data_IF_817917048449
#
_entry.id   IF_817917048449
#
_cell.length_a   1.000
_cell.length_b   1.000
_cell.length_c   1.000
_cell.angle_alpha   90.00
_cell.angle_beta   90.00
_cell.angle_gamma   90.00
#
_symmetry.space_group_name_H-M   'P 1'
#
loop_
_entity.id
_entity.type
_entity.pdbx_description
1 polymer ?
#
# COMPACT_ATOMS: atom_id res chain seq x y z
N UNK A 1 9.80 -8.39 36.71
CA UNK A 1 11.10 -9.44 36.58
C UNK A 1 11.85 -9.42 37.62
N UNK A 2 12.54 -10.12 38.61
CA UNK A 2 13.09 -9.93 39.49
C UNK A 2 14.84 -10.45 38.93
N UNK A 3 15.74 -9.48 39.23
CA UNK A 3 17.25 -9.32 38.70
C UNK A 3 17.75 -8.49 39.51
N UNK A 4 19.10 -8.93 39.50
CA UNK A 4 20.11 -8.08 40.07
C UNK A 4 20.93 -7.02 39.70
N UNK A 5 21.21 -6.01 40.30
CA UNK A 5 21.81 -4.67 39.81
C UNK A 5 23.48 -5.33 39.06
N UNK A 6 24.08 -4.86 38.55
CA UNK A 6 25.87 -5.16 38.50
C UNK A 6 26.49 -5.15 39.34
N UNK A 7 26.21 -4.77 40.82
CA UNK A 7 26.17 -4.36 42.19
C UNK A 7 25.92 -5.30 43.20
N UNK A 8 25.23 -6.49 42.61
CA UNK A 8 24.36 -7.43 43.29
C UNK A 8 22.97 -7.00 43.95
N UNK A 9 22.71 -5.78 43.96
CA UNK A 9 21.51 -5.28 44.53
C UNK A 9 20.26 -5.81 43.77
N UNK A 10 18.95 -5.82 44.70
CA UNK A 10 17.85 -6.59 43.85
C UNK A 10 17.16 -5.04 43.10
N UNK A 11 16.53 -5.67 42.26
CA UNK A 11 16.31 -5.01 41.14
C UNK A 11 14.68 -5.57 40.86
N UNK A 12 13.36 -4.62 41.02
CA UNK A 12 12.30 -4.76 40.48
C UNK A 12 11.87 -4.46 38.81
N UNK A 13 11.76 -4.70 38.00
CA UNK A 13 11.17 -4.08 36.81
C UNK A 13 9.87 -4.39 36.72
N UNK A 14 8.86 -3.05 36.61
CA UNK A 14 7.81 -2.46 36.40
C UNK A 14 7.60 -3.23 34.82
N UNK A 15 7.10 -3.62 34.02
CA UNK A 15 6.53 -3.50 32.97
C UNK A 15 4.90 -3.42 32.71
N UNK A 16 4.54 -2.12 32.50
CA UNK A 16 3.02 -1.43 32.11
C UNK A 16 2.75 -1.61 30.83
N UNK A 17 1.67 -2.45 30.17
CA UNK A 17 1.79 -1.82 28.27
C UNK A 17 0.38 -1.71 28.76
N UNK A 18 0.11 -0.41 27.61
CA UNK A 18 -1.18 -0.26 27.25
C UNK A 18 -2.06 -1.12 26.01
N UNK A 19 -3.10 -2.10 26.40
CA UNK A 19 -3.81 -3.22 25.95
C UNK A 19 -4.33 -2.01 24.72
N UNK A 20 -4.46 -2.47 23.35
CA UNK A 20 -5.15 -1.31 22.47
C UNK A 20 -6.85 -1.97 22.11
N UNK A 21 -6.35 -4.25 22.05
CA UNK A 21 -7.42 -4.94 21.60
C UNK A 21 -7.65 -5.62 23.11
N UNK A 22 -8.31 -6.05 23.49
CA UNK A 22 -9.01 -7.38 24.07
C UNK A 22 -8.31 -8.69 22.84
N UNK A 23 -7.70 -9.69 23.85
CA UNK A 23 -6.99 -11.02 22.94
C UNK A 23 -7.49 -11.55 23.89
N UNK A 24 -8.50 -12.68 23.47
CA UNK A 24 -8.46 -14.17 23.91
C UNK A 24 -6.86 -15.19 24.28
N UNK A 25 -6.98 -16.42 24.66
CA UNK A 25 -6.15 -17.43 25.16
C UNK A 25 -5.55 -17.78 23.53
N UNK A 26 -3.88 -16.99 23.85
CA UNK A 26 -3.00 -17.66 22.35
C UNK A 26 -2.64 -18.48 22.53
N UNK A 27 -2.40 -19.61 21.30
CA UNK A 27 -1.43 -20.69 21.05
C UNK A 27 -0.23 -20.38 20.46
N UNK A 28 0.73 -21.12 21.17
CA UNK A 28 1.83 -21.04 20.48
C UNK A 28 2.57 -21.87 19.34
N UNK A 29 1.46 -23.10 19.46
CA UNK A 29 1.56 -24.24 18.50
C UNK A 29 0.08 -24.87 18.17
N UNK A 30 0.32 -24.93 16.55
CA UNK A 30 -0.49 -25.74 15.74
C UNK A 30 -0.69 -26.63 15.04
N UNK A 31 -1.03 -28.19 15.43
CA UNK A 31 -1.35 -28.78 14.42
C UNK A 31 -1.05 -28.67 13.51
N UNK A 32 -0.37 -29.57 12.80
CA UNK A 32 -0.20 -29.78 10.85
C UNK A 32 -2.06 -30.15 10.93
N UNK A 33 -2.13 -29.27 9.28
CA UNK A 33 -3.57 -28.38 9.22
C UNK A 33 -4.76 -28.35 10.09
N UNK A 34 -4.21 -27.74 11.00
CA UNK A 34 -5.29 -26.52 12.48
C UNK A 34 -5.37 -25.36 11.56
N UNK A 35 -5.55 -24.47 12.60
CA UNK A 35 -6.00 -23.31 12.49
C UNK A 35 -5.85 -22.35 13.36
N UNK A 36 -4.92 -21.31 13.61
CA UNK A 36 -5.03 -20.71 15.36
C UNK A 36 -6.25 -19.48 14.80
N UNK A 37 -7.02 -19.78 15.96
CA UNK A 37 -8.24 -19.03 16.37
C UNK A 37 -7.66 -17.72 17.57
N UNK A 38 -8.09 -16.74 16.47
CA UNK A 38 -7.69 -15.62 17.26
C UNK A 38 -9.02 -15.16 18.01
N UNK A 39 -9.66 -14.78 19.22
CA UNK A 39 -10.21 -13.93 19.64
C UNK A 39 -10.10 -13.05 20.25
N UNK A 40 -10.63 -11.75 19.25
CA UNK A 40 -10.25 -10.51 18.93
C UNK A 40 -11.50 -9.77 19.49
N UNK A 41 -11.16 -9.00 19.95
CA UNK A 41 -11.88 -7.31 20.24
C UNK A 41 -11.09 -6.28 20.23
N UNK A 42 -11.94 -5.50 19.04
CA UNK A 42 -11.12 -3.86 18.86
C UNK A 42 -12.46 -3.51 19.18
N UNK A 43 -12.09 -2.20 20.08
CA UNK A 43 -12.55 -0.73 20.35
C UNK A 43 -13.18 -0.40 18.66
N UNK A 44 -14.60 -0.18 19.24
CA UNK A 44 -15.62 0.54 18.14
C UNK A 44 -15.02 1.96 17.42
N UNK A 45 -14.10 2.67 18.05
CA UNK A 45 -13.50 4.06 17.55
C UNK A 45 -12.21 3.10 16.58
N UNK A 46 -11.80 1.84 16.80
CA UNK A 46 -10.97 1.76 15.53
C UNK A 46 -11.32 0.93 14.58
N UNK A 47 -10.19 0.49 13.55
CA UNK A 47 -10.44 -0.36 12.60
C UNK A 47 -9.31 -1.42 12.91
N UNK A 48 -9.58 -2.66 12.75
CA UNK A 48 -8.37 -3.47 12.79
C UNK A 48 -8.12 -4.40 11.44
N UNK A 49 -6.68 -4.39 11.20
CA UNK A 49 -6.06 -5.16 10.09
C UNK A 49 -5.00 -6.21 10.82
N UNK A 50 -5.65 -7.75 10.27
CA UNK A 50 -4.28 -8.45 10.25
C UNK A 50 -3.67 -9.47 9.20
N UNK A 51 -2.06 -9.01 9.54
CA UNK A 51 -1.46 -9.39 8.91
C UNK A 51 -0.79 -10.91 9.23
N UNK A 52 -0.84 -11.79 7.96
CA UNK A 52 -0.14 -13.10 8.59
C UNK A 52 1.26 -13.57 7.62
N UNK A 53 2.39 -13.63 8.25
CA UNK A 53 3.28 -13.98 7.36
C UNK A 53 3.46 -15.60 7.64
N UNK A 54 3.37 -16.22 6.30
CA UNK A 54 3.58 -17.27 6.40
C UNK A 54 5.03 -17.95 6.22
N UNK A 55 4.98 -19.50 6.19
CA UNK A 55 6.46 -19.58 6.18
C UNK A 55 7.29 -19.90 5.42
N UNK A 56 6.45 -20.00 3.82
CA UNK A 56 7.17 -19.19 2.66
C UNK A 56 6.92 -17.91 2.43
N UNK A 57 7.15 -17.43 3.31
CA UNK A 57 7.58 -15.70 2.89
C UNK A 57 6.73 -14.49 2.83
N UNK A 58 5.40 -15.34 2.34
CA UNK A 58 4.60 -14.34 1.92
C UNK A 58 3.45 -13.64 3.12
N UNK A 59 2.86 -12.70 2.74
CA UNK A 59 1.86 -12.02 3.95
C UNK A 59 0.67 -11.88 3.62
N UNK A 60 -0.12 -12.39 3.86
CA UNK A 60 -1.80 -12.59 3.74
C UNK A 60 -2.13 -10.73 4.26
N UNK A 61 -2.96 -10.40 3.98
CA UNK A 61 -3.40 -9.58 4.43
C UNK A 61 -5.40 -9.77 5.17
N UNK A 62 -6.00 -9.11 6.06
CA UNK A 62 -6.93 -9.65 5.84
C UNK A 62 -7.96 -7.74 7.38
N UNK A 63 -8.72 -7.13 6.87
CA UNK A 63 -9.18 -6.54 7.19
C UNK A 63 -10.42 -7.03 8.47
N UNK A 64 -10.45 -6.61 9.37
CA UNK A 64 -11.45 -7.62 10.51
C UNK A 64 -12.67 -6.17 10.34
N UNK A 65 -13.72 -6.87 10.25
CA UNK A 65 -15.54 -6.04 10.44
C UNK A 65 -15.49 -5.10 11.63
N UNK A 66 -16.10 -3.88 10.96
CA UNK A 66 -16.00 -2.45 12.39
C UNK A 66 -16.97 -3.12 13.50
N UNK A 67 -17.66 -4.14 12.91
CA UNK A 67 -18.95 -4.05 13.81
C UNK A 67 -19.09 -5.29 14.92
N UNK A 68 -17.89 -5.80 15.03
CA UNK A 68 -18.38 -7.27 15.49
C UNK A 68 -17.79 -6.96 17.16
N UNK A 69 -18.45 -6.54 18.28
CA UNK A 69 -17.81 -6.90 19.80
C UNK A 69 -16.93 -7.95 19.76
N UNK A 70 -17.15 -9.01 19.01
CA UNK A 70 -15.61 -9.90 19.17
C UNK A 70 -15.80 -10.61 18.29
N UNK A 71 -14.85 -10.79 17.47
CA UNK A 71 -14.25 -11.43 16.12
C UNK A 71 -13.76 -12.94 16.83
N UNK A 72 -13.98 -13.69 15.95
CA UNK A 72 -12.58 -14.86 15.84
C UNK A 72 -12.23 -15.23 14.71
N UNK A 73 -11.33 -14.66 14.45
CA UNK A 73 -9.99 -15.03 13.49
C UNK A 73 -9.69 -16.59 13.34
N UNK A 74 -10.03 -17.32 11.89
CA UNK A 74 -9.56 -18.66 11.75
C UNK A 74 -8.51 -18.38 10.84
N UNK A 75 -7.40 -18.40 10.88
CA UNK A 75 -6.20 -18.34 10.10
C UNK A 75 -5.44 -19.62 9.77
N UNK A 76 -5.84 -20.17 8.53
CA UNK A 76 -5.46 -21.79 8.11
C UNK A 76 -3.80 -21.90 7.94
N UNK A 77 -3.58 -23.29 8.14
CA UNK A 77 -2.03 -23.39 8.10
C UNK A 77 -2.24 -23.86 6.93
N UNK A 78 -2.55 -23.83 6.21
CA UNK A 78 -2.37 -23.97 4.45
C UNK A 78 -0.98 -24.02 4.03
N UNK A 79 -0.40 -22.77 4.60
CA UNK A 79 1.60 -22.69 3.50
C UNK A 79 2.23 -23.68 3.85
N UNK A 80 1.72 -24.71 4.94
CA UNK A 80 2.95 -26.12 5.38
C UNK A 80 3.30 -25.41 6.77
N UNK A 81 4.56 -27.04 7.18
CA UNK A 81 5.34 -26.55 8.40
C UNK A 81 6.02 -25.12 8.12
N UNK A 82 6.00 -24.60 9.56
CA UNK A 82 6.57 -23.71 9.76
C UNK A 82 6.49 -23.07 11.04
N UNK A 83 7.17 -21.89 11.20
CA UNK A 83 7.04 -20.34 11.99
C UNK A 83 5.84 -19.06 10.84
N UNK A 84 4.79 -19.10 11.74
CA UNK A 84 4.07 -17.93 11.52
C UNK A 84 4.38 -16.69 11.95
N UNK A 85 3.82 -15.98 11.76
CA UNK A 85 3.05 -14.50 12.62
C UNK A 85 2.43 -13.81 12.37
N UNK A 86 1.23 -13.82 13.41
CA UNK A 86 0.25 -12.89 13.33
C UNK A 86 0.11 -11.88 14.03
N UNK A 87 0.35 -10.21 12.96
CA UNK A 87 -0.17 -9.00 13.40
C UNK A 87 -1.21 -8.54 13.30
N UNK A 88 -1.64 -7.59 14.13
CA UNK A 88 -2.84 -7.10 14.40
C UNK A 88 -2.72 -5.88 14.43
N UNK A 89 -2.25 -4.86 13.03
CA UNK A 89 -2.59 -3.46 13.30
C UNK A 89 -3.72 -2.74 13.40
N UNK A 90 -4.31 -1.71 14.40
CA UNK A 90 -5.13 -0.82 15.00
C UNK A 90 -5.02 0.37 14.36
N UNK A 91 -6.32 1.25 13.80
CA UNK A 91 -6.06 2.30 13.41
C UNK A 91 -7.22 2.80 14.28
N UNK A 92 -7.41 4.43 13.99
CA UNK A 92 -8.84 5.13 14.17
C UNK A 92 -9.68 4.70 13.30
N UNK A 93 -11.12 4.74 13.74
CA UNK A 93 -11.98 4.51 12.29
C UNK A 93 -11.79 5.95 11.77
N UNK A 94 -11.78 6.98 12.66
CA UNK A 94 -12.34 8.39 12.07
C UNK A 94 -11.12 9.66 12.48
N UNK A 95 -10.88 10.45 11.51
CA UNK A 95 -9.67 11.38 11.65
C UNK A 95 -8.16 10.78 11.49
N UNK A 96 -6.83 11.94 11.90
CA UNK A 96 -6.17 11.02 11.29
C UNK A 96 -5.56 10.66 12.80
N UNK A 97 -4.98 9.58 12.46
CA UNK A 97 -4.31 8.24 13.31
C UNK A 97 -2.65 7.75 12.88
N UNK A 98 -2.28 7.42 13.83
CA UNK A 98 -0.65 6.77 14.14
C UNK A 98 -0.95 4.96 14.05
N UNK A 99 -0.80 4.62 12.90
CA UNK A 99 -1.22 2.83 13.07
C UNK A 99 -0.54 2.55 14.29
N UNK A 100 -1.25 0.95 15.00
CA UNK A 100 -0.21 1.04 16.21
C UNK A 100 -0.64 -0.45 16.17
N UNK A 101 0.59 -1.49 16.32
CA UNK A 101 0.54 -2.65 16.54
C UNK A 101 -0.13 -2.86 17.92
N UNK A 102 -1.61 -4.04 17.56
CA UNK A 102 -1.99 -4.43 18.72
C UNK A 102 -1.82 -5.82 19.26
N UNK A 103 -1.13 -6.73 18.20
CA UNK A 103 -0.88 -8.11 18.70
C UNK A 103 0.47 -8.12 17.59
N UNK A 104 1.29 -9.05 18.16
CA UNK A 104 2.19 -9.61 17.56
C UNK A 104 2.92 -10.65 17.79
N UNK A 105 1.92 -11.96 17.22
CA UNK A 105 2.12 -13.24 17.95
C UNK A 105 2.83 -14.36 17.07
N UNK A 106 4.41 -14.55 17.10
CA UNK A 106 4.53 -15.84 16.71
C UNK A 106 4.14 -16.93 16.70
N UNK A 107 3.66 -17.89 15.79
CA UNK A 107 3.55 -19.75 16.50
C UNK A 107 4.16 -20.15 15.57
N UNK A 108 4.36 -21.96 15.54
CA UNK A 108 4.45 -22.75 14.63
C UNK A 108 3.61 -23.56 14.63
N UNK A 109 3.43 -24.11 13.42
CA UNK A 109 2.57 -25.49 12.91
C UNK A 109 3.71 -26.41 12.32
N UNK A 110 3.32 -27.69 13.04
CA UNK A 110 4.93 -28.90 12.80
C UNK A 110 5.80 -28.22 13.19
N UNK A 111 7.03 -28.96 12.46
CA UNK A 111 8.66 -28.34 12.98
C UNK A 111 8.86 -26.91 12.48
N UNK A 112 9.62 -26.32 13.46
CA UNK A 112 9.65 -24.88 13.32
C UNK A 112 10.93 -24.93 12.02
N UNK A 113 10.78 -23.83 11.24
CA UNK A 113 11.48 -23.23 10.04
C UNK A 113 11.23 -21.77 9.86
N UNK A 114 12.38 -21.68 9.78
CA UNK A 114 12.20 -19.52 9.59
C UNK A 114 12.33 -19.66 8.58
N UNK A 115 11.33 -18.26 8.16
CA UNK A 115 11.84 -18.26 6.53
C UNK A 115 12.59 -17.53 6.29
N UNK A 116 13.50 -17.96 4.60
CA UNK A 116 14.99 -18.09 4.40
C UNK A 116 15.05 -15.70 3.90
N UNK A 117 15.85 -15.15 4.87
CA UNK A 117 16.00 -13.85 4.56
C UNK A 117 17.25 -12.95 4.22
N UNK A 118 16.99 -12.22 3.49
CA UNK A 118 18.75 -11.86 3.39
C UNK A 118 19.49 -10.92 4.45
N UNK A 119 20.38 -12.00 4.85
CA UNK A 119 21.21 -11.27 6.41
C UNK A 119 21.99 -9.85 5.69
N UNK A 120 22.15 -9.07 6.24
CA UNK A 120 22.96 -8.17 5.94
C UNK A 120 24.73 -8.63 6.82
N UNK A 121 25.14 -8.88 5.94
CA UNK A 121 27.00 -9.50 5.42
C UNK A 121 27.75 -8.75 6.45
N UNK A 122 27.42 -7.55 6.36
CA UNK A 122 28.71 -6.65 7.08
C UNK A 122 28.18 -5.34 8.35
N UNK A 123 29.22 -5.69 9.47
CA UNK A 123 28.90 -4.85 10.69
C UNK A 123 29.05 -3.21 10.15
N UNK A 124 28.50 -2.43 10.90
CA UNK A 124 28.03 -0.53 11.09
C UNK A 124 29.49 -0.02 10.93
N UNK A 125 30.36 -0.67 11.70
CA UNK A 125 31.17 0.12 11.97
C UNK A 125 32.41 0.87 10.73
N UNK A 126 32.93 2.00 10.97
CA UNK A 126 33.37 2.51 10.20
C UNK A 126 32.67 2.87 8.66
N UNK A 127 31.82 3.21 8.63
CA UNK A 127 30.57 3.48 8.12
C UNK A 127 29.55 5.18 8.43
N UNK A 128 29.72 6.33 7.34
CA UNK A 128 28.63 7.42 7.61
C UNK A 128 27.20 6.84 7.27
N UNK A 129 26.89 7.33 7.91
CA UNK A 129 25.20 7.49 7.57
C UNK A 129 24.55 7.35 6.13
N UNK A 130 25.34 8.44 4.67
CA UNK A 130 24.97 8.11 3.39
C UNK A 130 25.52 6.47 3.18
N UNK A 131 26.61 5.58 3.44
CA UNK A 131 27.27 4.64 3.03
C UNK A 131 25.97 2.98 3.57
N UNK A 132 25.61 3.67 5.26
CA UNK A 132 24.40 3.09 5.31
C UNK A 132 23.30 2.89 4.70
N UNK A 133 22.84 4.18 4.55
CA UNK A 133 21.30 4.53 3.32
C UNK A 133 21.43 3.83 1.78
N UNK A 134 23.10 3.81 1.16
CA UNK A 134 23.12 2.65 0.38
C UNK A 134 22.79 1.13 0.67
N UNK A 135 23.46 1.30 1.99
CA UNK A 135 23.08 -0.55 2.14
C UNK A 135 21.64 -0.93 2.36
N UNK A 136 20.88 0.49 3.33
CA UNK A 136 19.95 -0.06 3.31
C UNK A 136 18.99 -0.35 2.28
N UNK A 137 18.90 0.60 1.17
CA UNK A 137 18.54 0.79 0.19
C UNK A 137 18.57 -0.73 -1.15
N UNK A 138 20.13 -1.47 -0.91
CA UNK A 138 20.44 -2.39 -1.64
C UNK A 138 20.04 -4.13 -0.72
N UNK A 139 18.97 -3.94 0.81
CA UNK A 139 18.49 -4.38 1.19
C UNK A 139 17.30 -4.94 1.10
N UNK A 140 16.70 -4.04 0.44
CA UNK A 140 15.77 -3.55 0.15
C UNK A 140 15.18 -4.42 -1.45
N UNK A 141 16.35 -3.74 -2.40
CA UNK A 141 16.51 -4.61 -3.81
C UNK A 141 16.94 -6.00 -3.68
N UNK A 142 17.35 -5.61 -2.91
CA UNK A 142 17.84 -7.58 -2.48
C UNK A 142 16.44 -8.75 -2.24
N UNK A 143 16.15 -8.26 -0.99
CA UNK A 143 14.84 -8.94 -1.01
C UNK A 143 13.73 -8.86 -1.76
N UNK A 144 13.46 -8.26 -2.88
CA UNK A 144 12.68 -8.27 -4.16
C UNK A 144 13.51 -9.20 -4.67
N UNK A 145 14.46 -9.01 -5.44
CA UNK A 145 15.56 -9.33 -6.45
C UNK A 145 15.09 -11.29 -5.78
N UNK A 146 15.56 -11.51 -4.60
CA UNK A 146 15.39 -12.58 -4.18
C UNK A 146 14.02 -13.37 -4.24
N UNK A 147 12.80 -13.08 -4.06
CA UNK A 147 11.91 -13.08 -4.58
C UNK A 147 10.89 -13.14 -5.83
N UNK A 148 12.40 -12.41 -6.77
CA UNK A 148 11.78 -12.55 -8.03
C UNK A 148 10.59 -11.19 -8.73
N UNK A 149 10.60 -10.09 -7.72
CA UNK A 149 10.14 -9.08 -7.73
C UNK A 149 10.78 -8.09 -8.73
N UNK A 150 10.35 -7.13 -9.50
CA UNK A 150 10.83 -6.09 -10.37
C UNK A 150 11.39 -5.01 -9.17
N UNK A 151 12.60 -4.82 -9.01
CA UNK A 151 13.77 -3.32 -8.43
C UNK A 151 12.37 -2.52 -8.47
N UNK A 152 12.55 -1.62 -7.17
CA UNK A 152 12.08 -0.52 -7.51
C UNK A 152 13.19 0.87 -8.04
N UNK A 153 12.85 1.12 -8.40
CA UNK A 153 13.09 2.39 -9.21
C UNK A 153 13.76 3.90 -8.06
N UNK A 154 14.37 4.39 -7.84
CA UNK A 154 15.19 5.07 -6.86
C UNK A 154 14.44 6.73 -7.33
N UNK A 155 13.71 7.23 -6.38
CA UNK A 155 13.15 8.42 -6.51
C UNK A 155 13.82 9.54 -6.10
N UNK A 156 14.55 10.78 -6.19
CA UNK A 156 15.03 11.63 -5.15
C UNK A 156 14.42 12.25 -4.94
N UNK A 157 12.95 12.51 -4.81
CA UNK A 157 11.87 13.29 -4.24
C UNK A 157 11.73 12.13 -2.66
N UNK A 158 11.68 11.25 -3.32
CA UNK A 158 11.22 10.38 -1.66
C UNK A 158 12.35 10.20 -0.83
N UNK A 159 13.88 9.86 -1.59
CA UNK A 159 15.27 9.88 -0.55
C UNK A 159 15.50 11.37 -0.04
N UNK A 160 14.87 12.07 -0.59
CA UNK A 160 14.89 13.47 0.21
C UNK A 160 14.16 13.12 1.61
N UNK A 161 12.57 12.97 1.29
CA UNK A 161 11.35 13.39 2.54
C UNK A 161 12.43 12.30 3.19
N UNK A 162 12.48 10.95 3.32
CA UNK A 162 13.07 9.88 3.53
C UNK A 162 13.90 10.08 4.67
N UNK A 163 14.96 10.90 4.31
CA UNK A 163 16.70 11.03 5.34
C UNK A 163 15.98 12.16 6.12
N UNK A 164 15.27 13.17 5.67
CA UNK A 164 14.79 14.38 6.59
C UNK A 164 13.81 13.77 7.86
N UNK A 165 13.08 12.36 7.61
CA UNK A 165 12.28 12.14 8.41
C UNK A 165 13.38 10.87 9.44
N UNK A 166 13.73 10.28 8.56
CA UNK A 166 14.68 9.23 9.33
C UNK A 166 15.36 10.50 10.66
N UNK A 167 15.85 11.59 10.01
CA UNK A 167 16.65 12.59 11.13
C UNK A 167 15.69 13.41 11.98
N UNK A 168 14.79 13.16 12.08
CA UNK A 168 13.50 13.82 12.71
C UNK A 168 13.08 12.85 13.69
N UNK A 169 12.58 11.50 13.19
CA UNK A 169 12.73 10.49 14.34
C UNK A 169 14.02 9.85 15.07
N UNK A 170 14.87 9.59 14.41
CA UNK A 170 16.66 9.71 15.08
C UNK A 170 16.98 10.52 16.59
N UNK A 171 16.26 11.69 15.90
CA UNK A 171 16.54 12.93 16.67
C UNK A 171 15.68 13.04 18.04
N UNK A 172 14.25 12.48 17.61
CA UNK A 172 13.11 12.35 18.81
C UNK A 172 13.63 10.91 19.76
N UNK A 173 14.14 10.20 18.86
CA UNK A 173 14.61 8.57 19.68
C UNK A 173 12.94 7.76 20.15
N UNK A 174 12.57 8.35 19.25
CA UNK A 174 11.34 7.55 19.00
C UNK A 174 10.81 7.25 17.43
N UNK A 175 9.74 5.97 16.83
CA UNK A 175 9.07 6.09 15.83
C UNK A 175 7.86 6.57 15.93
N UNK A 176 7.08 6.58 14.50
CA UNK A 176 6.17 7.20 14.56
C UNK A 176 5.39 7.56 12.58
N UNK A 177 4.49 7.38 12.15
CA UNK A 177 4.13 7.71 10.89
C UNK A 177 3.80 9.42 10.99
N UNK A 178 3.47 9.75 11.94
CA UNK A 178 3.58 11.28 11.91
C UNK A 178 4.58 11.93 12.89
N UNK A 179 4.73 13.46 12.07
CA UNK A 179 5.95 13.78 12.74
C UNK A 179 5.36 14.80 14.08
N UNK A 180 6.20 15.92 14.64
CA UNK A 180 5.73 16.88 15.43
C UNK A 180 5.24 17.47 14.53
N UNK A 181 3.89 18.13 14.72
CA UNK A 181 2.71 18.97 13.53
C UNK A 181 1.96 18.38 12.95
N UNK A 182 2.09 16.80 12.86
CA UNK A 182 0.91 15.73 12.72
C UNK A 182 1.28 14.99 11.26
N UNK A 183 2.12 15.92 10.41
CA UNK A 183 2.53 15.46 8.96
C UNK A 183 2.63 14.23 8.74
N UNK A 184 2.20 13.35 7.95
CA UNK A 184 2.60 12.23 7.81
C UNK A 184 3.85 12.37 6.24
N UNK A 185 4.02 11.24 5.84
CA UNK A 185 5.21 11.36 4.79
C UNK A 185 4.54 11.68 3.32
N UNK A 186 3.53 11.25 3.42
CA UNK A 186 2.63 11.47 2.07
C UNK A 186 2.06 13.13 2.12
N UNK A 187 1.94 14.15 2.95
CA UNK A 187 1.96 15.40 3.18
C UNK A 187 2.99 16.07 3.09
N UNK A 188 4.59 15.60 3.55
CA UNK A 188 5.67 15.66 3.69
C UNK A 188 6.35 16.28 2.07
N UNK A 189 6.35 14.81 1.65
CA UNK A 189 6.51 15.38 -0.13
C UNK A 189 5.12 16.10 -0.57
N UNK A 190 4.43 15.94 -0.46
CA UNK A 190 3.44 16.97 -1.26
C UNK A 190 4.01 18.31 -1.15
N UNK A 191 3.92 18.52 -0.04
CA UNK A 191 4.25 20.04 0.72
C UNK A 191 5.45 20.23 0.17
N UNK A 192 6.79 19.64 0.22
CA UNK A 192 8.21 19.88 -0.57
C UNK A 192 8.33 19.96 -2.07
N UNK A 193 7.33 19.07 -2.40
CA UNK A 193 7.36 19.17 -4.12
C UNK A 193 5.90 19.10 -4.88
N UNK A 194 5.30 20.13 -4.74
CA UNK A 194 3.95 20.68 -5.07
C UNK A 194 3.93 20.90 -6.57
N UNK A 195 4.95 21.04 -7.45
CA UNK A 195 4.89 20.75 -8.92
C UNK A 195 5.49 20.14 -9.95
N UNK A 196 6.47 18.94 -8.54
CA UNK A 196 7.05 18.14 -9.51
C UNK A 196 6.42 16.83 -10.03
N UNK A 197 6.56 16.70 -10.72
CA UNK A 197 6.02 15.47 -11.91
C UNK A 197 6.88 14.19 -10.93
N UNK A 198 7.96 14.05 -10.69
CA UNK A 198 8.43 12.66 -9.88
C UNK A 198 8.04 12.30 -8.55
N UNK A 199 7.51 13.49 -8.09
CA UNK A 199 7.22 13.65 -6.82
C UNK A 199 5.47 12.97 -6.74
N UNK A 200 4.57 13.09 -7.22
CA UNK A 200 3.42 12.71 -7.62
C UNK A 200 3.58 11.05 -7.94
N UNK A 201 2.30 10.44 -6.69
CA UNK A 201 2.20 9.05 -6.49
C UNK A 201 0.90 8.89 -6.45
N UNK A 202 0.64 7.82 -6.69
CA UNK A 202 -0.97 6.31 -6.52
C UNK A 202 -0.93 6.76 -5.12
N UNK A 203 -0.07 5.98 -4.74
CA UNK A 203 -0.17 5.17 -3.39
C UNK A 203 1.59 5.57 -2.46
N UNK A 204 1.35 5.65 -1.47
CA UNK A 204 2.52 5.59 -0.48
C UNK A 204 2.48 4.98 0.58
N UNK A 205 3.40 4.21 0.88
CA UNK A 205 3.91 3.48 2.31
C UNK A 205 5.28 3.90 2.60
N UNK A 206 5.15 3.77 3.89
CA UNK A 206 6.41 4.69 5.18
C UNK A 206 6.51 3.09 5.69
N UNK A 207 7.94 2.71 5.34
CA UNK A 207 8.00 1.40 6.76
C UNK A 207 9.21 2.32 7.47
N UNK A 208 9.62 2.27 8.78
CA UNK A 208 10.48 2.58 9.61
C UNK A 208 11.33 1.41 10.54
N UNK A 209 12.13 1.56 10.83
CA UNK A 209 12.72 0.70 12.28
C UNK A 209 13.48 1.50 12.87
N UNK A 210 13.94 1.78 14.35
CA UNK A 210 14.82 2.03 15.04
C UNK A 210 15.32 0.79 15.79
N UNK A 211 17.16 0.80 16.12
CA UNK A 211 17.66 -0.65 16.62
C UNK A 211 18.95 -0.06 16.76
N UNK A 212 19.87 -0.78 17.42
CA UNK A 212 21.41 -0.73 17.60
C UNK A 212 22.36 -1.01 16.55
N UNK A 213 22.04 -1.46 15.68
CA UNK A 213 22.29 -1.92 14.02
C UNK A 213 21.65 -1.50 13.02
N UNK A 214 22.22 -1.42 11.87
CA UNK A 214 21.08 -1.78 10.96
C UNK A 214 20.63 -3.27 10.31
N UNK A 215 22.11 -4.32 10.89
CA UNK A 215 20.94 -5.26 11.28
C UNK A 215 19.78 -5.80 11.58
N UNK A 216 19.92 -5.13 12.96
CA UNK A 216 18.94 -5.38 14.12
C UNK A 216 17.70 -4.26 13.21
N UNK A 217 17.73 -3.32 12.96
CA UNK A 217 16.74 -2.59 12.21
C UNK A 217 16.17 -3.23 11.08
N UNK A 218 16.87 -3.93 10.00
CA UNK A 218 16.23 -4.71 8.61
C UNK A 218 15.55 -6.08 9.36
N UNK A 219 16.28 -6.51 10.82
CA UNK A 219 15.54 -7.81 10.87
C UNK A 219 13.85 -7.17 11.50
N UNK A 220 14.27 -5.94 12.37
CA UNK A 220 12.79 -5.75 12.56
C UNK A 220 11.91 -5.22 11.63
N UNK A 221 12.48 -4.73 10.40
CA UNK A 221 11.19 -4.53 9.78
C UNK A 221 10.67 -5.74 8.85
N UNK A 222 11.13 -7.07 8.69
CA UNK A 222 11.27 -8.26 8.16
C UNK A 222 10.37 -9.17 9.19
N UNK A 223 10.52 -8.85 10.73
CA UNK A 223 9.82 -9.68 11.53
C UNK A 223 8.28 -9.00 11.79
N UNK A 224 8.01 -7.57 11.18
CA UNK A 224 6.79 -7.54 11.49
C UNK A 224 6.04 -7.64 9.66
N UNK A 225 5.30 -8.38 9.76
CA UNK A 225 4.55 -8.86 8.55
C UNK A 225 4.26 -7.65 7.69
N UNK A 226 3.76 -6.48 8.25
CA UNK A 226 2.74 -5.46 7.94
C UNK A 226 4.15 -4.78 7.08
N UNK A 227 5.07 -4.54 7.92
CA UNK A 227 6.53 -3.85 6.94
C UNK A 227 6.96 -4.76 6.40
N UNK A 228 6.84 -5.97 6.02
CA UNK A 228 7.23 -7.03 5.08
C UNK A 228 6.06 -6.73 4.16
N UNK A 229 5.01 -6.69 3.86
CA UNK A 229 4.28 -6.76 3.23
C UNK A 229 4.53 -5.30 2.19
N UNK A 230 4.72 -4.61 2.59
CA UNK A 230 4.72 -3.44 1.71
C UNK A 230 6.49 -3.55 1.63
N UNK A 231 7.38 -4.05 1.42
CA UNK A 231 8.78 -3.91 1.31
C UNK A 231 8.15 -5.08 -0.68
N UNK A 232 7.24 -5.83 -0.31
CA UNK A 232 7.43 -6.85 -1.61
C UNK A 232 6.48 -6.64 -1.91
N UNK A 233 5.50 -5.44 -1.70
CA UNK A 233 4.05 -5.40 -2.76
C UNK A 233 4.49 -4.72 -3.91
N UNK A 234 4.06 -5.66 -5.23
CA UNK A 234 4.55 -5.56 -6.29
C UNK A 234 4.06 -4.29 -7.05
N UNK A 235 3.20 -3.38 -6.63
CA UNK A 235 2.30 -2.28 -6.86
C UNK A 235 3.13 -1.12 -6.65
N UNK A 236 4.35 -1.31 -5.98
CA UNK A 236 5.17 -0.35 -5.66
C UNK A 236 6.70 -0.71 -6.67
N UNK A 237 6.41 1.13 -7.54
CA UNK A 237 7.65 1.14 -8.68
C UNK A 237 8.69 1.98 -8.08
N UNK A 238 8.92 3.06 -7.39
CA UNK A 238 9.64 3.22 -6.92
C UNK A 238 9.78 3.56 -5.30
N UNK A 239 11.10 3.93 -4.68
CA UNK A 239 11.44 4.29 -3.45
C UNK A 239 12.14 5.47 -2.63
N UNK A 240 12.48 5.48 -1.57
CA UNK A 240 13.28 6.25 -1.20
C UNK A 240 13.65 6.50 0.35
N UNK A 241 15.06 6.17 0.37
CA UNK A 241 15.64 4.96 1.81
C UNK A 241 16.32 5.71 2.07
N UNK A 242 16.31 5.86 3.84
CA UNK A 242 17.78 6.49 4.38
C UNK A 242 17.64 6.06 5.68
N UNK A 243 18.84 6.19 6.25
CA UNK A 243 19.37 6.13 7.55
C UNK A 243 20.07 7.26 8.33
N UNK A 244 19.52 7.53 9.31
CA UNK A 244 20.27 8.18 10.14
C UNK A 244 20.71 7.68 12.04
N UNK A 245 21.70 8.08 12.45
CA UNK A 245 22.21 7.55 13.60
C UNK A 245 21.37 9.03 14.33
N UNK A 246 21.13 8.19 16.04
CA UNK A 246 20.27 9.08 17.18
C UNK A 246 20.70 8.28 18.55
N UNK A 247 20.00 8.46 19.02
CA UNK A 247 20.30 7.70 20.67
C UNK A 247 18.73 7.74 21.49
N UNK A 248 18.25 6.75 21.91
CA UNK A 248 17.26 5.89 22.49
C UNK A 248 16.62 7.64 23.63
N UNK A 249 15.36 7.25 24.52
CA UNK A 249 15.45 8.20 25.39
C UNK A 249 16.30 8.07 26.87
N UNK A 250 17.42 6.61 26.99
CA UNK A 250 18.12 6.45 28.03
C UNK A 250 19.77 6.69 27.43
N UNK A 251 20.03 7.44 26.33
CA UNK A 251 21.12 8.12 25.17
C UNK A 251 21.48 7.08 24.91
N UNK A 252 21.07 5.61 24.45
CA UNK A 252 21.99 4.53 24.12
C UNK A 252 22.20 5.12 22.77
N UNK A 253 23.27 4.83 22.16
CA UNK A 253 23.29 4.82 20.39
C UNK A 253 21.93 4.04 19.64
N UNK A 254 21.59 4.36 18.65
CA UNK A 254 20.59 3.85 17.73
C UNK A 254 20.56 4.65 16.28
N UNK A 255 20.37 3.29 15.57
CA UNK A 255 20.05 3.59 13.89
C UNK A 255 18.76 3.27 13.63
N UNK A 256 18.42 4.77 13.22
CA UNK A 256 16.83 4.77 12.33
C UNK A 256 16.53 4.56 11.02
N UNK A 257 16.08 3.80 10.68
CA UNK A 257 15.82 3.06 9.21
C UNK A 257 14.38 3.60 8.77
N UNK A 258 14.45 4.58 7.52
CA UNK A 258 13.33 5.04 7.05
C UNK A 258 13.50 4.88 5.53
N UNK A 259 12.09 3.82 4.90
CA UNK A 259 11.50 3.72 3.89
C UNK A 259 10.59 3.89 3.19
N UNK A 260 10.08 4.66 2.30
CA UNK A 260 8.99 5.05 0.93
C UNK A 260 9.45 4.31 0.24
N UNK A 261 8.35 4.24 -0.18
CA UNK A 261 7.98 2.61 -1.12
C UNK A 261 6.69 3.77 -1.92
N UNK A 262 6.34 4.03 -3.21
CA UNK A 262 5.53 4.22 -3.78
C UNK A 262 4.96 4.18 -5.52
N UNK A 263 4.27 3.76 -5.22
CA UNK A 263 3.31 3.47 -7.25
C UNK A 263 3.25 5.36 -7.76
N UNK A 264 4.12 5.18 -8.55
CA UNK A 264 4.02 6.62 -9.62
C UNK A 264 2.49 6.15 -10.62
N UNK A 265 1.96 6.95 -10.99
CA UNK A 265 0.84 6.86 -11.89
C UNK A 265 1.80 6.31 -13.12
N UNK A 266 1.48 5.76 -14.49
CA UNK A 266 2.43 5.34 -15.07
C UNK A 266 2.57 6.66 -16.07
N UNK A 267 3.48 7.06 -16.57
CA UNK A 267 4.33 8.14 -17.00
C UNK A 267 3.91 8.07 -18.60
N UNK A 268 2.47 7.86 -18.94
CA UNK A 268 1.68 8.43 -19.81
C UNK A 268 1.14 9.37 -20.05
N UNK A 269 0.83 10.12 -21.09
CA UNK A 269 0.21 10.94 -20.89
C UNK A 269 -1.52 10.67 -21.24
N UNK A 270 -2.52 11.22 -20.65
CA UNK A 270 -3.83 10.78 -21.17
C UNK A 270 -4.53 10.81 -22.07
N UNK A 271 -3.70 10.94 -23.25
CA UNK A 271 -3.74 11.38 -24.65
C UNK A 271 -3.00 9.93 -24.83
N UNK A 272 -2.22 9.22 -24.81
CA UNK A 272 -1.53 8.29 -24.98
C UNK A 272 -2.63 6.65 -24.15
N UNK A 273 -2.72 6.88 -23.13
CA UNK A 273 -3.84 6.20 -22.41
C UNK A 273 -5.08 5.98 -23.02
N UNK A 274 -5.44 6.90 -23.70
CA UNK A 274 -6.60 6.78 -24.44
C UNK A 274 -6.51 6.35 -25.39
N UNK A 275 -5.92 6.73 -26.82
CA UNK A 275 -5.21 5.59 -27.80
C UNK A 275 -5.34 4.41 -27.24
N UNK A 276 -4.58 4.05 -26.50
CA UNK A 276 -4.08 2.53 -26.29
C UNK A 276 -5.10 1.74 -25.12
N UNK A 277 -6.26 2.41 -25.04
CA UNK A 277 -8.04 2.04 -24.83
C UNK A 277 -8.40 1.47 -25.85
N UNK A 278 -8.73 2.92 -26.84
CA UNK A 278 -9.17 2.52 -28.04
C UNK A 278 -8.61 1.42 -29.11
N UNK A 279 -7.35 1.37 -29.24
CA UNK A 279 -6.58 0.07 -30.13
C UNK A 279 -6.88 -1.05 -29.40
N UNK A 280 -7.05 -1.28 -28.16
CA UNK A 280 -6.98 -2.51 -27.60
C UNK A 280 -8.92 -3.23 -27.16
N UNK A 281 -9.66 -2.03 -27.76
CA UNK A 281 -10.86 -2.28 -27.75
C UNK A 281 -10.95 -2.67 -29.59
N UNK A 282 -10.68 -2.12 -30.03
CA UNK A 282 -10.64 -2.48 -31.54
C UNK A 282 -10.30 -3.42 -32.42
N UNK A 283 -8.99 -4.06 -31.01
CA UNK A 283 -8.15 -5.25 -31.87
C UNK A 283 -9.10 -6.15 -30.89
N UNK A 284 -10.13 -6.64 -30.17
CA UNK A 284 -10.64 -7.46 -29.67
C UNK A 284 -12.29 -7.38 -30.38
N UNK A 285 -12.50 -6.15 -30.83
CA UNK A 285 -13.72 -6.09 -31.85
C UNK A 285 -13.56 -7.06 -32.72
N UNK A 286 -12.25 -7.17 -33.50
CA UNK A 286 -11.69 -7.13 -34.77
C UNK A 286 -12.25 -9.10 -34.98
N UNK A 287 -11.35 -9.56 -33.47
CA UNK A 287 -10.94 -10.68 -32.91
C UNK A 287 -12.35 -11.30 -33.19
N UNK A 288 -13.40 -10.42 -33.03
CA UNK A 288 -14.70 -11.05 -32.63
C UNK A 288 -15.54 -11.03 -34.53
N UNK A 289 -15.22 -10.14 -34.92
CA UNK A 289 -15.54 -10.33 -36.71
C UNK A 289 -16.59 -8.42 -35.95
N UNK A 290 -16.30 -7.66 -35.28
CA UNK A 290 -16.78 -6.54 -35.24
C UNK A 290 -16.04 -5.58 -36.03
N UNK A 291 -16.65 -4.70 -36.35
CA UNK A 291 -16.35 -2.99 -36.98
C UNK A 291 -15.27 -2.77 -35.93
N UNK A 292 -14.34 -1.88 -36.14
CA UNK A 292 -13.44 -0.94 -35.21
C UNK A 292 -14.61 0.32 -35.06
N UNK A 293 -14.69 0.36 -33.54
CA UNK A 293 -15.02 1.79 -33.03
C UNK A 293 -14.31 2.83 -33.33
N UNK A 294 -14.59 4.73 -33.91
CA UNK A 294 -14.51 5.67 -34.22
C UNK A 294 -14.22 6.36 -32.75
N UNK A 295 -13.12 7.28 -32.40
CA UNK A 295 -13.40 8.04 -31.78
C UNK A 295 -14.11 9.24 -32.02
N UNK A 296 -15.28 9.59 -30.97
CA UNK A 296 -16.05 10.53 -31.01
C UNK A 296 -15.90 11.94 -30.09
N UNK A 297 -15.24 12.93 -30.83
CA UNK A 297 -15.29 14.11 -29.90
C UNK A 297 -16.03 14.43 -28.88
N UNK A 298 -16.97 14.09 -29.58
CA UNK A 298 -18.10 14.60 -28.78
C UNK A 298 -18.52 13.62 -27.14
N UNK A 299 -17.93 12.80 -27.42
CA UNK A 299 -18.48 11.58 -26.43
C UNK A 299 -17.32 11.68 -25.60
N UNK A 300 -15.93 11.71 -25.89
CA UNK A 300 -14.60 12.38 -25.39
C UNK A 300 -15.23 13.39 -24.30
N UNK A 301 -15.60 14.47 -24.79
CA UNK A 301 -15.76 15.41 -23.79
C UNK A 301 -16.29 15.51 -23.08
N UNK A 302 -17.36 14.61 -23.08
CA UNK A 302 -18.63 14.56 -21.71
C UNK A 302 -17.93 13.83 -20.67
N UNK A 303 -17.38 12.48 -21.44
CA UNK A 303 -16.42 11.34 -20.58
C UNK A 303 -15.33 11.94 -19.46
N UNK A 304 -14.53 12.99 -20.77
CA UNK A 304 -13.65 13.71 -19.56
C UNK A 304 -14.03 14.98 -18.46
N UNK A 305 -15.16 15.51 -18.92
CA UNK A 305 -16.07 16.13 -17.79
C UNK A 305 -16.51 15.58 -16.44
N UNK A 306 -16.93 14.20 -17.09
CA UNK A 306 -17.56 13.21 -16.05
C UNK A 306 -16.46 12.76 -15.09
N UNK A 307 -15.58 12.70 -15.77
CA UNK A 307 -14.19 11.87 -15.12
C UNK A 307 -13.80 12.78 -13.83
N UNK A 308 -13.55 14.17 -14.26
CA UNK A 308 -13.17 15.27 -13.52
C UNK A 308 -13.92 15.19 -12.32
N UNK A 309 -15.29 15.46 -12.76
CA UNK A 309 -16.10 15.34 -11.64
C UNK A 309 -15.88 14.40 -10.52
N UNK A 310 -16.10 13.02 -10.96
CA UNK A 310 -16.14 12.10 -10.07
C UNK A 310 -14.61 12.54 -9.18
N UNK A 311 -13.45 12.58 -10.03
CA UNK A 311 -12.20 13.05 -9.37
C UNK A 311 -12.29 13.94 -8.35
N UNK A 312 -12.89 14.94 -8.96
CA UNK A 312 -12.97 16.16 -7.66
C UNK A 312 -14.00 15.88 -6.48
N UNK A 313 -15.24 15.10 -6.86
CA UNK A 313 -16.13 14.48 -5.98
C UNK A 313 -15.54 13.23 -5.11
N UNK A 314 -13.85 12.73 -5.11
CA UNK A 314 -14.03 11.44 -4.68
C UNK A 314 -14.92 10.04 -4.70
N UNK A 315 -15.76 10.35 -5.35
CA UNK A 315 -17.01 8.89 -5.71
C UNK A 315 -17.45 8.76 -7.37
N UNK A 316 -17.42 7.54 -7.53
CA UNK A 316 -17.76 6.51 -8.53
C UNK A 316 -19.70 7.39 -9.01
N UNK A 317 -19.86 8.60 -9.33
CA UNK A 317 -21.21 8.53 -9.66
C UNK A 317 -21.55 9.22 -11.68
N UNK A 318 -22.23 8.15 -11.91
CA UNK A 318 -22.58 8.81 -13.77
C UNK A 318 -23.84 9.97 -13.57
N UNK A 319 -24.31 10.40 -12.34
CA UNK A 319 -25.16 11.70 -12.47
C UNK A 319 -24.50 12.88 -11.72
N UNK A 320 -23.08 13.18 -11.71
CA UNK A 320 -22.45 14.25 -11.16
C UNK A 320 -22.59 15.80 -12.52
N UNK A 321 -22.79 15.37 -13.26
CA UNK A 321 -23.31 16.14 -14.38
C UNK A 321 -24.67 16.27 -14.81
N UNK A 322 -25.66 16.34 -13.38
CA UNK A 322 -27.01 16.82 -13.68
C UNK A 322 -27.74 15.85 -13.90
N UNK A 323 -27.63 14.70 -14.42
CA UNK A 323 -28.37 13.42 -14.76
C UNK A 323 -27.47 12.40 -15.25
N UNK A 324 -27.63 10.85 -15.88
CA UNK A 324 -27.10 9.65 -16.30
C UNK A 324 -26.86 10.14 -17.50
N UNK A 325 -25.26 10.22 -17.25
CA UNK A 325 -24.48 10.85 -18.71
C UNK A 325 -24.52 10.13 -20.23
N UNK A 326 -25.21 8.68 -20.01
CA UNK A 326 -25.40 8.02 -21.12
C UNK A 326 -26.54 9.27 -22.02
N UNK A 327 -27.90 9.02 -21.25
CA UNK A 327 -29.04 10.48 -21.72
C UNK A 327 -28.45 11.73 -22.27
N UNK A 328 -27.36 12.59 -20.99
CA UNK A 328 -26.83 13.78 -21.71
C UNK A 328 -26.19 13.48 -23.00
N UNK A 329 -25.72 12.37 -23.60
CA UNK A 329 -24.69 12.39 -24.20
C UNK A 329 -26.10 12.61 -25.42
N UNK A 330 -27.19 11.93 -25.18
CA UNK A 330 -28.31 11.60 -26.42
C UNK A 330 -28.58 12.51 -26.65
N UNK A 331 -28.93 14.06 -25.59
CA UNK A 331 -29.65 14.56 -25.65
C UNK A 331 -28.56 16.02 -26.34
N UNK A 332 -27.51 15.70 -26.32
CA UNK A 332 -26.62 16.85 -26.93
C UNK A 332 -25.92 16.48 -28.08
N UNK A 333 -26.18 15.26 -28.37
CA UNK A 333 -25.95 14.58 -29.81
C UNK A 333 -26.89 13.60 -30.69
N UNK A 334 -27.66 14.46 -31.29
CA UNK A 334 -28.89 13.93 -32.18
C UNK A 334 -28.53 12.58 -33.29
N UNK A 335 -27.63 12.79 -33.47
CA UNK A 335 -26.51 11.65 -34.34
C UNK A 335 -26.62 10.21 -33.61
N UNK A 336 -26.49 10.09 -32.46
CA UNK A 336 -26.36 9.31 -31.19
C UNK A 336 -28.01 8.61 -31.15
N UNK A 337 -28.29 7.12 -31.31
CA UNK A 337 -29.28 6.46 -30.91
C UNK A 337 -29.39 5.85 -29.91
N UNK A 338 -28.17 5.80 -29.38
CA UNK A 338 -28.20 5.06 -27.72
C UNK A 338 -26.49 4.84 -27.42
N UNK A 339 -26.22 5.41 -26.28
CA UNK A 339 -25.25 5.52 -25.34
C UNK A 339 -25.10 4.76 -24.23
N UNK A 340 -23.81 3.70 -24.04
CA UNK A 340 -23.44 3.09 -23.13
C UNK A 340 -22.26 3.38 -21.98
N UNK A 341 -22.81 3.41 -21.11
CA UNK A 341 -21.72 4.29 -20.34
C UNK A 341 -20.96 3.26 -19.46
N UNK A 342 -19.70 3.25 -19.20
CA UNK A 342 -18.86 2.65 -18.11
C UNK A 342 -18.02 3.49 -17.94
N UNK A 343 -18.36 3.47 -15.86
CA UNK A 343 -17.65 4.25 -15.04
C UNK A 343 -16.50 3.32 -14.30
N UNK A 344 -15.38 3.84 -14.27
CA UNK A 344 -14.52 2.95 -13.37
C UNK A 344 -13.90 4.04 -12.58
N UNK A 345 -13.18 3.16 -11.05
CA UNK A 345 -12.06 3.61 -10.47
C UNK A 345 -11.04 2.74 -10.19
N UNK A 346 -10.12 3.16 -10.88
CA UNK A 346 -9.04 2.28 -11.12
C UNK A 346 -7.47 2.51 -10.68
N UNK A 347 -6.56 1.79 -10.63
CA UNK A 347 -5.36 2.59 -9.74
C UNK A 347 -4.36 2.30 -11.34
N UNK A 348 -4.58 1.76 -12.16
CA UNK A 348 -4.27 1.66 -13.60
C UNK A 348 -5.63 1.56 -14.91
N UNK A 349 -5.83 2.81 -15.71
CA UNK A 349 -7.42 2.92 -16.87
C UNK A 349 -6.93 1.46 -17.40
N UNK A 350 -5.40 0.71 -17.61
CA UNK A 350 -5.35 0.04 -18.96
C UNK A 350 -6.13 -1.63 -17.95
N UNK A 351 -6.03 -1.57 -17.22
CA UNK A 351 -6.89 -3.02 -16.32
C UNK A 351 -8.33 -3.15 -17.23
N UNK A 352 -9.02 -2.06 -17.69
CA UNK A 352 -10.10 -1.87 -18.30
C UNK A 352 -10.36 -2.87 -19.41
N UNK A 353 -9.26 -2.53 -20.33
CA UNK A 353 -8.89 -3.82 -21.18
C UNK A 353 -7.88 -4.73 -21.56
N UNK A 354 -7.18 -5.22 -20.50
CA UNK A 354 -5.94 -5.67 -20.63
C UNK A 354 -6.88 -7.08 -19.74
N UNK A 355 -8.13 -7.72 -19.86
CA UNK A 355 -8.28 -8.61 -19.70
C UNK A 355 -9.55 -8.74 -20.36
N UNK A 356 -11.18 -9.14 -19.58
CA UNK A 356 -12.20 -9.47 -20.27
C UNK A 356 -12.75 -7.46 -20.44
N UNK A 357 -12.93 -7.39 -21.33
CA UNK A 357 -13.57 -5.82 -21.91
C UNK A 357 -14.95 -5.68 -22.10
N UNK A 358 -15.42 -5.04 -20.88
CA UNK A 358 -16.82 -4.52 -21.02
C UNK A 358 -17.81 -4.70 -22.27
N UNK A 359 -18.89 -5.04 -22.30
CA UNK A 359 -19.98 -6.22 -22.91
C UNK A 359 -20.47 -4.85 -23.93
N UNK A 360 -20.04 -3.78 -23.13
CA UNK A 360 -20.45 -2.24 -23.95
C UNK A 360 -19.39 -1.81 -24.83
N UNK A 361 -18.75 -1.85 -24.98
CA UNK A 361 -17.40 -2.15 -25.84
C UNK A 361 -17.23 -3.12 -26.98
N UNK A 362 -18.26 -4.12 -27.06
CA UNK A 362 -18.02 -5.23 -27.64
C UNK A 362 -19.53 -5.71 -28.31
N UNK A 363 -20.42 -4.51 -28.09
CA UNK A 363 -22.04 -4.46 -28.46
C UNK A 363 -21.67 -4.33 -30.25
N UNK A 364 -22.42 -5.52 -30.74
CA UNK A 364 -22.33 -5.29 -32.15
C UNK A 364 -22.67 -3.90 -32.94
N UNK A 365 -23.85 -2.95 -32.31
CA UNK A 365 -24.20 -1.87 -33.21
C UNK A 365 -23.05 -0.86 -32.48
N UNK A 366 -22.40 -0.57 -31.81
CA UNK A 366 -21.68 0.17 -30.95
C UNK A 366 -20.96 0.61 -32.16
N UNK A 367 -20.41 2.26 -32.87
CA UNK A 367 -19.67 2.46 -33.71
C UNK A 367 -18.47 3.70 -33.57
N UNK A 368 -18.90 4.05 -32.05
CA UNK A 368 -18.27 5.08 -31.47
C UNK A 368 -17.58 5.50 -30.11
N UNK A 369 -16.38 5.69 -29.87
CA UNK A 369 -15.90 5.73 -28.43
C UNK A 369 -15.60 7.18 -27.94
N UNK A 370 -15.77 7.63 -26.68
CA UNK A 370 -15.56 8.35 -26.25
C UNK A 370 -14.89 7.89 -24.73
N UNK A 371 -13.36 8.33 -24.28
CA UNK A 371 -12.39 7.97 -23.03
C UNK A 371 -12.21 9.52 -21.96
N UNK A 372 -12.60 9.73 -21.05
CA UNK A 372 -12.42 10.12 -20.28
C UNK A 372 -11.57 9.46 -19.11
N UNK A 373 -10.12 10.61 -18.34
CA UNK A 373 -9.81 9.99 -17.53
C UNK A 373 -9.05 11.18 -16.47
N UNK A 374 -9.21 10.86 -15.38
CA UNK A 374 -8.86 11.91 -14.68
C UNK A 374 -8.23 11.30 -13.05
N UNK A 375 -7.15 11.83 -12.64
CA UNK A 375 -6.18 11.01 -11.91
C UNK A 375 -6.88 12.16 -10.24
N UNK A 376 -6.88 11.07 -9.35
CA UNK A 376 -7.49 12.12 -8.20
C UNK A 376 -6.34 11.89 -7.55
N UNK A 377 -5.97 13.71 -7.34
CA UNK A 377 -4.83 14.10 -6.51
C UNK A 377 -4.14 13.11 -5.52
N UNK A 378 -5.24 12.92 -4.40
CA UNK A 378 -5.00 12.46 -2.88
C UNK A 378 -4.90 11.09 -3.29
N UNK A 379 -5.91 10.50 -3.46
CA UNK A 379 -5.88 9.21 -3.73
C UNK A 379 -4.91 8.06 -4.45
N UNK A 380 -4.45 8.57 -5.93
CA UNK A 380 -3.69 8.42 -6.87
C UNK A 380 -4.56 6.94 -7.78
N UNK A 381 -6.27 7.37 -7.94
CA UNK A 381 -6.41 6.85 -8.37
C UNK A 381 -7.48 7.02 -9.65
N UNK A 382 -7.25 6.81 -11.10
CA UNK A 382 -7.82 7.10 -11.95
C UNK A 382 -9.46 6.87 -11.81
N UNK A 383 -9.81 8.00 -12.01
CA UNK A 383 -11.66 7.67 -12.29
C UNK A 383 -11.94 7.72 -14.23
N UNK A 384 -12.07 6.57 -14.36
CA UNK A 384 -12.05 6.54 -16.20
C UNK A 384 -13.63 6.28 -16.38
N UNK A 385 -14.60 6.59 -17.48
CA UNK A 385 -15.74 6.92 -18.08
C UNK A 385 -15.47 6.69 -19.40
N UNK A 386 -15.78 5.67 -19.95
CA UNK A 386 -16.19 4.89 -21.52
C UNK A 386 -17.49 5.01 -21.45
N UNK A 387 -17.21 6.11 -22.88
CA UNK A 387 -19.21 6.23 -23.48
C UNK A 387 -19.15 5.69 -24.96
N UNK A 388 -19.85 4.27 -25.12
CA UNK A 388 -19.86 3.63 -26.30
C UNK A 388 -21.34 4.12 -27.18
N UNK A 389 -21.22 4.44 -28.27
CA UNK A 389 -22.59 5.04 -29.14
C UNK A 389 -22.80 4.54 -30.10
N UNK A 390 -23.91 4.53 -30.45
CA UNK A 390 -24.46 3.80 -31.28
C UNK A 390 -24.65 4.67 -32.51
#
# INVERSE_FOLDING_TARGET
>A
MEGSTPEGAACAALVSVRRLVDVGPLTATVPQNGALKLALTVPADRTGTLYLLRPDGFVDRRALPADVARTVVTVPSTAGEGRYVAELIVDRAVGPSDPEVALLWPYTVGAARDAPFPEVLFPDQGHDDIALTHRAEALVQRLRNEQLIEPLKVSPPLVEVASARAQALAGLGRLGHRLPGGADAAQDVRARFPDEPRAQFLRLAEVQAQASTLADAWRALLDSPAHRRELVDTGYTHCGVAVARGADAAGRPTITMVALLARRPPARAPDEVRALILERANEARTQRGLDPLVESAHLHRLATRLATAMSEAGRVDEALLGGPVGQLALETDATLSRVRPLVARLDDPLLLVDGKLPESLLDLDAAQLGVGLALHPSEGVFYVVLLAGE
#
